data_IF_666031086593
#
_entry.id   IF_666031086593
#
_cell.length_a   1.000
_cell.length_b   1.000
_cell.length_c   1.000
_cell.angle_alpha   90.00
_cell.angle_beta   90.00
_cell.angle_gamma   90.00
#
_symmetry.space_group_name_H-M   'P 1'
#
loop_
_entity.id
_entity.type
_entity.pdbx_description
1 polymer ?
#
# COMPACT_ATOMS: atom_id res chain seq x y z
N UNK A 1 1.89 0.30 23.64
CA UNK A 1 1.97 0.88 22.01
C UNK A 1 2.71 1.41 22.13
N UNK A 2 3.25 -0.08 20.58
CA UNK A 2 4.00 -0.22 19.78
C UNK A 2 4.60 1.18 19.65
N UNK A 3 5.91 1.63 19.81
CA UNK A 3 6.46 3.19 18.87
C UNK A 3 7.15 2.36 17.73
N UNK A 4 6.38 2.92 16.43
CA UNK A 4 7.10 2.71 15.20
C UNK A 4 8.96 3.48 15.63
N UNK A 5 9.56 2.93 14.84
CA UNK A 5 11.00 3.29 14.70
C UNK A 5 11.09 4.36 14.26
N UNK A 6 10.41 4.65 13.18
CA UNK A 6 10.63 5.63 12.41
C UNK A 6 10.76 5.42 10.98
N UNK A 7 11.59 3.89 10.58
CA UNK A 7 12.29 3.61 9.37
C UNK A 7 11.03 3.84 8.38
N UNK A 8 9.85 3.47 8.50
CA UNK A 8 8.74 3.36 7.06
C UNK A 8 9.23 2.66 6.07
N UNK A 9 8.52 2.90 5.06
CA UNK A 9 8.76 1.91 3.81
C UNK A 9 10.11 2.49 2.71
N UNK A 10 10.62 1.85 2.02
CA UNK A 10 11.58 1.66 1.34
C UNK A 10 11.47 2.32 -0.03
N UNK A 11 10.26 2.00 -0.28
CA UNK A 11 9.70 3.03 -1.46
C UNK A 11 9.12 4.10 -1.91
N UNK A 12 9.48 5.26 -0.70
CA UNK A 12 8.92 6.75 -0.90
C UNK A 12 10.07 7.47 -0.17
N UNK A 13 10.69 7.96 -0.79
CA UNK A 13 11.63 9.30 0.04
C UNK A 13 11.27 10.43 -0.30
N UNK A 14 11.81 11.10 0.80
CA UNK A 14 11.67 12.62 1.34
C UNK A 14 13.24 13.24 0.72
N UNK A 15 13.21 14.24 0.97
CA UNK A 15 14.87 15.17 1.03
C UNK A 15 15.16 15.42 2.27
N UNK A 16 16.79 15.57 1.69
CA UNK A 16 17.50 15.88 3.28
C UNK A 16 18.56 14.90 3.63
N UNK A 17 19.69 14.87 4.63
CA UNK A 17 20.44 13.72 4.93
C UNK A 17 19.87 12.49 5.98
N UNK A 18 18.90 13.09 6.79
CA UNK A 18 18.71 12.25 7.33
C UNK A 18 17.58 11.21 6.84
N UNK A 19 16.40 11.63 5.52
CA UNK A 19 15.46 10.56 4.97
C UNK A 19 16.76 9.56 3.86
N UNK A 20 18.25 10.29 3.41
CA UNK A 20 19.14 9.54 2.63
C UNK A 20 19.40 8.10 4.14
N UNK A 21 19.79 8.73 5.14
CA UNK A 21 19.84 8.00 6.41
C UNK A 21 18.84 7.21 6.70
N UNK A 22 17.55 7.24 6.58
CA UNK A 22 16.38 6.18 7.32
C UNK A 22 16.13 5.41 5.88
N UNK A 23 16.44 6.27 4.74
CA UNK A 23 15.88 5.37 3.34
C UNK A 23 17.19 3.75 2.95
N UNK A 24 18.52 4.37 3.18
CA UNK A 24 19.06 3.28 3.14
C UNK A 24 19.14 2.15 4.14
N UNK A 25 18.51 2.32 5.43
CA UNK A 25 17.73 1.50 6.76
C UNK A 25 16.90 0.70 5.98
N UNK A 26 16.07 1.30 5.62
CA UNK A 26 14.53 1.27 4.81
C UNK A 26 14.57 0.06 4.00
N UNK A 27 15.43 -0.04 3.04
CA UNK A 27 15.69 -1.10 1.78
C UNK A 27 16.02 -2.56 2.45
N UNK A 28 17.15 -2.40 3.21
CA UNK A 28 18.14 -3.36 3.53
C UNK A 28 17.49 -4.27 4.36
N UNK A 29 16.70 -3.64 5.07
CA UNK A 29 15.51 -3.98 6.24
C UNK A 29 14.38 -4.61 5.64
N UNK A 30 13.73 -4.04 4.66
CA UNK A 30 12.36 -4.11 3.41
C UNK A 30 12.86 -5.45 3.09
N UNK A 31 13.80 -5.43 2.29
CA UNK A 31 14.38 -6.39 1.21
C UNK A 31 14.52 -7.55 2.47
N UNK A 32 15.11 -7.78 3.60
CA UNK A 32 15.51 -9.03 4.63
C UNK A 32 13.52 -9.51 4.78
N UNK A 33 13.37 -8.71 5.29
CA UNK A 33 11.63 -8.49 5.86
C UNK A 33 11.19 -9.82 4.19
N UNK A 34 11.34 -9.20 3.09
CA UNK A 34 10.74 -10.07 2.20
C UNK A 34 10.82 -11.34 2.10
N UNK A 35 12.75 -11.95 2.77
CA UNK A 35 12.97 -13.28 2.80
C UNK A 35 12.27 -14.00 3.62
N UNK A 36 11.61 -13.31 4.48
CA UNK A 36 10.60 -14.08 5.51
C UNK A 36 9.29 -14.41 5.26
N UNK A 37 8.77 -13.88 4.46
CA UNK A 37 7.51 -13.88 3.67
C UNK A 37 7.07 -15.65 3.78
N UNK A 38 5.84 -15.32 3.96
CA UNK A 38 5.39 -17.31 3.94
C UNK A 38 5.31 -17.47 5.77
N UNK A 39 6.85 -16.96 6.67
CA UNK A 39 7.39 -17.39 7.97
C UNK A 39 6.03 -17.54 9.20
N UNK A 40 5.49 -17.91 10.12
CA UNK A 40 4.96 -17.67 10.82
C UNK A 40 5.08 -15.81 11.64
N UNK A 41 6.27 -15.87 11.96
CA UNK A 41 7.01 -14.29 12.75
C UNK A 41 6.61 -13.46 11.68
N UNK A 42 5.83 -13.20 10.09
CA UNK A 42 6.38 -12.31 9.05
C UNK A 42 5.96 -10.90 9.45
N UNK A 43 4.92 -11.43 10.11
CA UNK A 43 3.69 -10.28 10.16
C UNK A 43 4.82 -8.80 11.42
N UNK A 44 4.32 -10.27 12.52
CA UNK A 44 5.43 -9.46 13.39
C UNK A 44 6.64 -8.82 13.37
N UNK A 45 7.67 -9.48 12.79
CA UNK A 45 8.90 -8.35 12.12
C UNK A 45 8.36 -7.55 11.73
N UNK A 46 7.54 -7.52 10.48
CA UNK A 46 7.07 -5.90 10.06
C UNK A 46 6.33 -5.03 11.19
N UNK A 47 5.40 -5.46 11.93
CA UNK A 47 4.71 -4.61 13.12
C UNK A 47 6.23 -3.90 13.75
N UNK A 48 7.02 -4.79 14.26
CA UNK A 48 8.51 -4.76 15.39
C UNK A 48 9.00 -3.84 15.05
N UNK A 49 9.34 -3.59 13.32
CA UNK A 49 10.65 -2.57 12.79
C UNK A 49 9.98 -1.67 12.27
N UNK A 50 8.52 -1.47 12.32
CA UNK A 50 7.95 -0.26 11.38
C UNK A 50 8.40 0.12 9.96
N UNK A 51 8.67 -1.22 9.16
CA UNK A 51 9.01 -1.17 7.99
C UNK A 51 8.43 -1.72 7.04
N UNK A 52 8.91 -1.46 5.93
CA UNK A 52 7.48 -2.32 4.66
C UNK A 52 6.89 -1.43 3.43
N UNK A 53 6.86 -2.29 2.72
CA UNK A 53 6.12 -1.59 1.33
C UNK A 53 4.82 -1.42 1.32
N UNK A 54 4.18 -0.98 0.55
CA UNK A 54 2.85 -0.82 0.47
C UNK A 54 2.28 -2.46 0.52
N UNK A 55 2.64 -3.63 0.04
CA UNK A 55 2.09 -5.26 0.20
C UNK A 55 2.40 -5.89 1.26
N UNK A 56 3.48 -5.11 2.23
CA UNK A 56 3.86 -5.97 3.48
C UNK A 56 2.82 -5.13 4.71
N UNK A 57 2.69 -3.39 3.97
CA UNK A 57 1.87 -3.01 5.09
C UNK A 57 0.33 -3.35 4.99
N UNK A 58 -0.20 -3.68 3.78
CA UNK A 58 -1.54 -4.34 3.78
C UNK A 58 -1.56 -5.32 4.09
N UNK A 59 -0.70 -6.39 3.86
CA UNK A 59 -0.78 -7.38 4.29
C UNK A 59 -0.89 -7.33 6.37
N UNK A 60 0.03 -6.79 7.00
CA UNK A 60 -0.39 -6.39 8.28
C UNK A 60 -1.68 -5.84 8.57
N UNK A 61 -1.53 -4.62 7.74
CA UNK A 61 -3.44 -4.32 8.39
C UNK A 61 -4.19 -5.41 7.80
N UNK A 62 -4.63 -6.17 7.11
CA UNK A 62 -5.40 -7.38 6.84
C UNK A 62 -5.36 -8.46 8.14
N UNK A 63 -3.85 -8.87 8.24
CA UNK A 63 -3.91 -9.33 9.23
C UNK A 63 -4.55 -8.90 10.84
N UNK A 64 -4.26 -8.14 11.08
CA UNK A 64 -4.93 -7.16 12.74
C UNK A 64 -6.16 -6.82 12.04
N UNK A 65 -6.66 -6.80 10.83
CA UNK A 65 -8.11 -6.44 10.98
C UNK A 65 -8.74 -7.96 11.00
N UNK A 66 -8.18 -8.77 10.63
CA UNK A 66 -9.06 -10.16 10.90
C UNK A 66 -8.98 -10.75 12.23
N UNK A 67 -7.36 -10.39 12.65
CA UNK A 67 -6.89 -10.88 14.10
C UNK A 67 -8.39 -10.07 15.01
N UNK A 68 -8.82 -8.99 15.31
CA UNK A 68 -9.64 -8.17 15.77
C UNK A 68 -11.33 -8.38 15.27
N UNK A 69 -11.36 -9.96 14.55
CA UNK A 69 -12.49 -10.22 13.85
C UNK A 69 -13.27 -9.33 13.12
N UNK A 70 -12.63 -8.75 12.67
CA UNK A 70 -13.08 -8.17 10.97
C UNK A 70 -12.79 -8.64 9.59
N UNK A 71 -13.89 -8.84 8.98
CA UNK A 71 -13.75 -9.12 7.36
C UNK A 71 -12.74 -8.27 6.39
N UNK A 72 -11.60 -9.00 5.89
CA UNK A 72 -11.17 -7.96 5.36
C UNK A 72 -10.10 -9.41 4.30
N UNK A 73 -9.68 -8.49 2.81
CA UNK A 73 -8.56 -9.15 2.16
C UNK A 73 -7.56 -8.15 1.63
N UNK A 74 -6.61 -8.57 1.04
CA UNK A 74 -5.57 -7.60 0.39
C UNK A 74 -5.69 -7.31 -1.01
N UNK A 75 -5.65 -6.53 -1.37
CA UNK A 75 -6.49 -6.53 -3.00
C UNK A 75 -5.12 -5.76 -3.40
N UNK A 76 -4.67 -5.47 -5.08
CA UNK A 76 -3.94 -4.83 -5.46
C UNK A 76 -4.35 -4.70 -7.08
N UNK A 77 -3.18 -4.20 -7.79
CA UNK A 77 -3.56 -3.42 -9.22
C UNK A 77 -3.27 -4.73 -10.13
N UNK A 78 -3.48 -5.20 -11.39
CA UNK A 78 -3.17 -5.76 -12.30
C UNK A 78 -2.76 -4.65 -13.63
N UNK A 79 -1.57 -4.60 -13.96
CA UNK A 79 -0.15 -4.97 -13.31
C UNK A 79 0.07 -4.61 -12.04
N UNK A 80 0.81 -5.41 -11.20
CA UNK A 80 1.54 -4.75 -10.32
C UNK A 80 1.99 -3.46 -9.97
N UNK A 81 1.86 -2.57 -9.34
CA UNK A 81 1.54 -1.46 -9.32
C UNK A 81 1.58 -0.78 -7.73
N UNK A 82 0.58 -1.13 -6.64
CA UNK A 82 -0.03 -0.74 -5.83
C UNK A 82 -0.54 -2.27 -4.56
N UNK A 83 -0.24 -2.42 -3.81
CA UNK A 83 -2.03 -2.86 -2.84
C UNK A 83 -2.03 -2.03 -1.68
N UNK A 84 -3.27 -2.42 -1.21
CA UNK A 84 -3.80 -2.10 -0.22
C UNK A 84 -5.05 -3.20 0.15
N UNK A 85 -5.87 -2.46 1.18
CA UNK A 85 -6.66 -4.00 1.82
C UNK A 85 -8.60 -3.41 2.11
N UNK A 86 -9.04 -4.41 1.50
CA UNK A 86 -10.52 -4.05 1.19
C UNK A 86 -11.01 -4.64 2.74
N UNK A 87 -11.90 -3.91 3.14
CA UNK A 87 -12.38 -4.23 4.50
C UNK A 87 -13.95 -4.49 4.14
N UNK A 88 -14.52 -5.08 5.03
CA UNK A 88 -15.94 -5.58 5.03
C UNK A 88 -16.43 -7.04 4.21
N UNK A 89 -17.71 -7.63 4.48
CA UNK A 89 -17.69 -8.84 3.90
C UNK A 89 -18.18 -8.40 2.42
N UNK A 90 -17.33 -8.82 1.80
CA UNK A 90 -17.33 -9.07 0.44
C UNK A 90 -18.35 -9.79 -0.38
N UNK A 91 -19.30 -9.78 -0.63
CA UNK A 91 -20.09 -11.01 -1.19
C UNK A 91 -19.54 -11.88 -2.26
N UNK A 92 -20.34 -13.04 -2.50
CA UNK A 92 -19.58 -13.90 -3.29
C UNK A 92 -19.19 -13.54 -5.18
N UNK A 93 -20.25 -12.77 -5.51
CA UNK A 93 -20.28 -12.54 -6.58
C UNK A 93 -19.37 -10.85 -7.10
N UNK A 94 -18.95 -10.35 -5.58
CA UNK A 94 -18.20 -9.50 -5.83
C UNK A 94 -16.66 -9.95 -6.78
N UNK A 95 -16.47 -9.00 -8.01
CA UNK A 95 -15.65 -9.70 -8.76
C UNK A 95 -14.71 -8.38 -8.72
N UNK A 96 -13.59 -8.65 -9.78
CA UNK A 96 -12.62 -7.21 -10.00
C UNK A 96 -13.44 -5.99 -10.27
N UNK A 97 -12.76 -4.67 -10.33
CA UNK A 97 -12.72 -3.34 -10.45
C UNK A 97 -11.98 -2.48 -10.87
N UNK A 98 -12.30 -1.83 -11.93
CA UNK A 98 -11.48 -0.46 -11.94
C UNK A 98 -11.47 0.47 -10.69
N UNK A 99 -12.66 1.03 -10.20
CA UNK A 99 -13.09 2.43 -9.29
C UNK A 99 -13.58 2.10 -8.04
N UNK A 100 -14.44 0.51 -7.87
CA UNK A 100 -14.95 0.53 -6.74
C UNK A 100 -16.52 0.93 -6.70
N UNK A 101 -17.12 1.64 -8.05
CA UNK A 101 -18.09 2.24 -7.98
C UNK A 101 -19.22 1.68 -8.77
N UNK A 102 -18.97 0.53 -8.32
CA UNK A 102 -20.19 -0.36 -8.80
C UNK A 102 -20.84 -0.93 -7.29
N UNK A 103 -22.25 -1.57 -7.78
CA UNK A 103 -23.43 -0.94 -6.00
C UNK A 103 -23.03 -2.01 -5.28
N UNK A 104 -21.90 -3.49 -5.93
CA UNK A 104 -21.43 -4.13 -4.86
C UNK A 104 -20.74 -3.77 -3.95
N UNK A 105 -20.06 -2.76 -4.03
CA UNK A 105 -18.42 -1.93 -2.96
C UNK A 105 -19.59 -1.06 -2.25
N UNK A 106 -20.72 -0.73 -2.04
CA UNK A 106 -21.37 -0.25 -0.97
C UNK A 106 -21.26 -0.71 0.15
N UNK A 107 -20.88 -0.35 1.10
CA UNK A 107 -20.72 0.01 2.38
C UNK A 107 -19.25 -0.71 2.66
N UNK A 108 -18.65 -1.02 1.87
CA UNK A 108 -17.04 -1.71 1.79
C UNK A 108 -16.04 -0.25 1.97
N UNK A 109 -15.41 -0.58 2.97
CA UNK A 109 -13.81 0.41 2.99
C UNK A 109 -13.15 0.22 2.35
N UNK A 110 -11.99 0.75 1.95
CA UNK A 110 -10.04 0.56 1.69
C UNK A 110 -9.90 1.19 2.93
N UNK A 111 -8.64 0.07 3.09
CA UNK A 111 -7.30 0.68 4.38
C UNK A 111 -6.01 0.40 3.64
N UNK A 112 -5.40 1.96 3.12
CA UNK A 112 -4.29 1.71 2.27
C UNK A 112 -3.18 2.58 3.70
N UNK A 113 -2.33 1.88 4.09
CA UNK A 113 -1.74 1.84 5.64
C UNK A 113 -0.39 2.63 4.88
N UNK A 114 -0.17 2.70 3.71
CA UNK A 114 1.31 2.72 3.06
C UNK A 114 0.70 4.34 2.88
N UNK A 115 0.01 4.58 1.93
CA UNK A 115 -0.92 6.08 1.75
C UNK A 115 -1.23 6.68 3.22
N UNK A 116 -1.70 6.09 4.10
CA UNK A 116 -2.34 6.66 5.41
C UNK A 116 -3.71 6.81 4.80
N UNK A 117 -4.48 6.37 3.73
CA UNK A 117 -5.75 6.73 3.79
C UNK A 117 -6.76 5.38 4.27
N UNK A 118 -8.11 5.70 4.90
CA UNK A 118 -8.83 4.68 5.30
C UNK A 118 -10.32 5.59 5.11
N UNK A 119 -11.04 4.89 3.77
CA UNK A 119 -11.90 5.73 3.03
C UNK A 119 -13.23 4.73 2.77
N UNK A 120 -14.66 5.22 2.25
CA UNK A 120 -15.85 4.09 1.52
C UNK A 120 -14.47 3.68 -0.18
N UNK A 121 -15.18 2.72 -0.41
CA UNK A 121 -14.49 1.78 -1.14
C UNK A 121 -14.16 2.64 -2.93
N UNK A 122 -15.80 3.48 -3.00
CA UNK A 122 -15.95 4.28 -4.03
C UNK A 122 -15.48 5.86 -4.18
N UNK A 123 -14.46 6.28 -2.75
CA UNK A 123 -13.43 7.34 -2.72
C UNK A 123 -11.86 7.42 -2.77
N UNK A 124 -11.90 5.61 -3.10
CA UNK A 124 -10.11 5.68 -2.58
C UNK A 124 -9.41 6.24 -4.32
N UNK A 125 -9.80 6.13 -5.13
CA UNK A 125 -9.32 6.66 -5.95
C UNK A 125 -8.77 8.11 -5.92
N UNK A 126 -9.85 8.87 -5.25
CA UNK A 126 -9.97 10.26 -5.32
C UNK A 126 -9.02 10.68 -4.12
N UNK A 127 -9.05 9.70 -3.06
CA UNK A 127 -8.41 10.46 -2.04
C UNK A 127 -6.75 9.78 -2.06
N UNK A 128 -6.81 8.66 -3.18
CA UNK A 128 -4.91 8.67 -3.40
C UNK A 128 -5.14 9.66 -4.37
N UNK A 129 -5.50 10.05 -5.15
CA UNK A 129 -4.78 11.19 -6.18
C UNK A 129 -4.86 12.57 -5.26
N UNK A 130 -5.71 12.46 -3.82
CA UNK A 130 -5.20 14.08 -3.01
C UNK A 130 -3.61 13.73 -2.52
N UNK A 131 -3.41 12.71 -1.81
CA UNK A 131 -2.52 11.93 -1.51
C UNK A 131 -1.15 12.30 -2.31
N UNK A 132 -1.12 11.79 -3.55
CA UNK A 132 -0.09 12.08 -4.51
C UNK A 132 0.22 13.20 -5.03
N UNK A 133 -0.97 14.38 -5.09
CA UNK A 133 -0.58 15.27 -4.86
C UNK A 133 -0.07 16.47 -3.74
N UNK A 134 -0.60 15.74 -2.54
CA UNK A 134 0.02 16.34 -1.81
C UNK A 134 1.48 16.04 -1.41
N UNK A 135 1.58 14.45 -1.16
CA UNK A 135 3.40 13.89 -1.52
C UNK A 135 4.23 14.78 -2.36
N UNK A 136 3.65 15.39 -3.53
CA UNK A 136 4.58 15.91 -4.38
C UNK A 136 4.66 17.49 -4.39
N UNK A 137 3.97 17.75 -3.55
CA UNK A 137 3.59 18.85 -3.50
C UNK A 137 5.52 19.45 -1.64
N UNK A 138 5.14 18.14 -1.25
CA UNK A 138 6.27 17.65 0.03
C UNK A 138 7.56 17.06 -0.61
N UNK A 139 8.02 17.37 -2.10
CA UNK A 139 9.53 16.68 -2.45
C UNK A 139 9.05 15.26 -2.59
N UNK A 140 8.08 14.45 -2.53
CA UNK A 140 8.41 13.24 -1.59
C UNK A 140 8.13 12.74 -3.26
N UNK A 141 9.37 11.46 -3.43
CA UNK A 141 9.49 10.23 -4.06
C UNK A 141 9.22 8.68 -3.91
N UNK A 142 8.22 8.42 -5.34
CA UNK A 142 7.98 7.26 -5.08
C UNK A 142 9.10 6.33 -6.28
N UNK A 143 8.95 5.13 -5.23
CA UNK A 143 10.05 3.77 -6.10
C UNK A 143 9.30 3.20 -7.09
N UNK A 144 8.87 3.55 -8.22
CA UNK A 144 8.29 2.53 -9.24
C UNK A 144 8.65 1.64 -10.07
N UNK A 145 7.70 0.17 -9.79
CA UNK A 145 8.42 -0.60 -10.98
C UNK A 145 7.52 -0.36 -12.50
N UNK A 146 8.06 0.05 -13.23
CA UNK A 146 7.74 -0.09 -14.85
C UNK A 146 7.96 -1.44 -15.38
N UNK A 147 7.11 -2.11 -15.06
CA UNK A 147 7.46 -3.63 -15.86
C UNK A 147 8.71 -4.01 -15.95
N UNK A 148 9.07 -4.24 -14.64
CA UNK A 148 10.77 -4.56 -14.11
C UNK A 148 11.77 -3.61 -14.06
N UNK A 149 11.56 -2.93 -14.71
CA UNK A 149 12.13 -1.09 -14.71
C UNK A 149 12.02 -0.62 -13.59
N UNK A 150 13.11 -0.58 -12.33
CA UNK A 150 12.86 0.36 -11.37
C UNK A 150 13.46 1.48 -11.06
N UNK A 151 12.52 2.60 -10.41
CA UNK A 151 13.08 4.15 -11.22
C UNK A 151 12.38 5.05 -9.58
N UNK A 152 12.87 6.18 -9.45
CA UNK A 152 12.38 6.78 -8.46
C UNK A 152 11.89 8.17 -9.29
N UNK A 153 10.17 8.58 -9.04
CA UNK A 153 9.91 9.11 -9.85
C UNK A 153 8.94 10.05 -8.49
N UNK A 154 8.10 11.40 -9.12
CA UNK A 154 7.77 12.04 -7.93
C UNK A 154 6.53 11.40 -8.05
N UNK A 155 5.77 11.88 -6.86
CA UNK A 155 4.48 10.73 -6.13
C UNK A 155 3.50 10.93 -7.66
N UNK A 156 3.11 12.46 -7.46
CA UNK A 156 2.26 12.85 -8.70
C UNK A 156 2.78 12.37 -10.07
N UNK A 157 3.52 10.86 -10.56
CA UNK A 157 3.98 10.60 -11.79
C UNK A 157 2.51 10.38 -12.55
N UNK A 158 2.41 11.01 -14.07
CA UNK A 158 1.24 10.53 -14.48
C UNK A 158 0.91 9.64 -14.84
N UNK A 159 2.06 8.88 -15.59
CA UNK A 159 1.80 7.02 -15.76
C UNK A 159 1.58 6.57 -14.68
N UNK A 160 1.78 6.63 -13.81
CA UNK A 160 1.48 5.37 -12.57
C UNK A 160 -0.03 5.94 -12.22
N UNK A 161 -0.03 7.81 -11.89
CA UNK A 161 -1.27 7.49 -11.68
C UNK A 161 -2.49 7.20 -12.47
N UNK A 162 -2.13 7.30 -13.66
CA UNK A 162 -3.06 6.59 -15.07
C UNK A 162 -3.16 4.92 -15.03
N UNK A 163 -2.00 4.43 -14.60
CA UNK A 163 -2.07 3.12 -14.51
C UNK A 163 -3.17 2.70 -12.93
N UNK A 164 -2.89 3.40 -11.99
CA UNK A 164 -3.67 3.16 -11.00
C UNK A 164 -5.22 3.91 -11.05
N UNK A 165 -5.72 4.49 -11.98
CA UNK A 165 -7.33 4.30 -12.24
C UNK A 165 -7.74 3.89 -13.58
N UNK A 166 -6.57 3.34 -15.09
CA UNK A 166 -6.42 2.09 -15.60
C UNK A 166 -6.69 0.83 -14.91
N UNK A 167 -6.03 0.44 -14.11
CA UNK A 167 -5.93 -1.28 -13.96
C UNK A 167 -6.73 -1.43 -13.03
N UNK A 168 -6.91 -3.12 -13.54
CA UNK A 168 -8.22 -4.12 -12.99
C UNK A 168 -7.42 -4.15 -11.41
N UNK A 169 -8.30 -3.79 -10.65
CA UNK A 169 -8.25 -4.17 -9.17
C UNK A 169 -8.68 -5.29 -8.87
N UNK A 170 -7.95 -6.37 -7.86
CA UNK A 170 -8.31 -7.56 -7.54
C UNK A 170 -7.37 -8.35 -6.34
N UNK A 171 -8.13 -9.13 -5.73
CA UNK A 171 -7.28 -10.09 -4.45
C UNK A 171 -6.45 -10.76 -5.66
N UNK A 172 -4.76 -10.59 -4.64
CA UNK A 172 -3.27 -11.32 -5.17
C UNK A 172 -3.98 -13.10 -5.77
N UNK A 173 -3.35 -13.63 -6.14
CA UNK A 173 -4.23 -15.22 -6.63
C UNK A 173 -4.09 -15.63 -5.42
#
# INVERSE_FOLDING_TARGET
MVKATGIGPSNVAGVGVDELGRLSIAESLVMWQYSRAGQPSYTEVILKTGAGNCDQMAHVANELIRFNGGASRVWGTSPPAHAFVVVGITPPTLGLTLDFSEAGWRGLWICDPWAAIVCPASEYLRELNIKMLAWHLADISVLFNDQGTYRWGRANDRNWLTLLRSAVKRPPP
#
